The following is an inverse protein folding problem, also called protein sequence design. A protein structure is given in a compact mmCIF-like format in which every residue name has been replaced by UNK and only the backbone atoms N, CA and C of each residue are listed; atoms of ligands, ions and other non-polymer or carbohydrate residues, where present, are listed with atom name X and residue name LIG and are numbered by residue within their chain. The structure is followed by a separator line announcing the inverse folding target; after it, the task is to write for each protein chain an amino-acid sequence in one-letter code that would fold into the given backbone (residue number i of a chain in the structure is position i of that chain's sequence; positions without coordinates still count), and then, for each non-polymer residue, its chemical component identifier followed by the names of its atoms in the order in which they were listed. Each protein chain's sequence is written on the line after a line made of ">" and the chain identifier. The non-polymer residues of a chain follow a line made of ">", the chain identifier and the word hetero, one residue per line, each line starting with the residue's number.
data_IF_750016384695
#
_entry.id   IF_750016384695
#
_cell.length_a   1.000
_cell.length_b   1.000
_cell.length_c   1.000
_cell.angle_alpha   90.00
_cell.angle_beta   90.00
_cell.angle_gamma   90.00
#
_symmetry.space_group_name_H-M   'P 1'
#
loop_
_entity.id
_entity.type
_entity.pdbx_description
1 polymer ?
#
# COMPACT_ATOMS: atom_id res chain seq x y z
N UNK A 1 13.27 11.63 -30.75
CA UNK A 1 12.68 10.46 -29.97
C UNK A 1 12.02 9.13 -30.24
N UNK A 2 12.71 8.36 -29.85
CA UNK A 2 12.37 7.04 -29.88
C UNK A 2 11.42 6.42 -29.36
N UNK A 3 10.23 5.75 -29.23
CA UNK A 3 8.80 5.20 -28.49
C UNK A 3 8.79 3.83 -28.51
N UNK A 4 9.45 2.73 -27.18
CA UNK A 4 9.42 1.66 -27.51
C UNK A 4 7.89 1.34 -26.53
N UNK A 5 7.30 0.47 -27.31
CA UNK A 5 6.33 -0.21 -26.24
C UNK A 5 6.87 -1.20 -25.99
N UNK A 6 6.79 -1.51 -25.09
CA UNK A 6 6.58 -2.80 -24.22
C UNK A 6 5.83 -3.40 -23.85
N UNK A 7 5.59 -4.71 -24.13
CA UNK A 7 4.37 -5.51 -23.87
C UNK A 7 4.22 -5.48 -22.61
N UNK A 8 2.78 -6.48 -22.44
CA UNK A 8 2.48 -7.02 -21.04
C UNK A 8 3.89 -7.79 -20.10
N UNK A 9 3.65 -8.79 -21.31
CA UNK A 9 4.95 -9.77 -20.34
C UNK A 9 6.06 -9.05 -20.29
N UNK A 10 6.22 -8.50 -20.82
CA UNK A 10 7.72 -7.69 -20.82
C UNK A 10 7.75 -6.69 -19.42
N UNK A 11 7.14 -5.69 -19.34
CA UNK A 11 6.35 -4.97 -17.95
C UNK A 11 6.70 -5.72 -17.31
N UNK A 12 5.63 -7.03 -17.03
CA UNK A 12 5.76 -7.88 -16.22
C UNK A 12 7.27 -8.39 -15.86
N UNK A 13 8.05 -8.40 -16.57
CA UNK A 13 9.22 -9.18 -16.34
C UNK A 13 10.18 -8.13 -15.56
N UNK A 14 10.23 -6.88 -16.45
CA UNK A 14 11.02 -5.67 -15.76
C UNK A 14 10.39 -5.09 -14.23
N UNK A 15 9.55 -5.34 -14.14
CA UNK A 15 8.63 -5.26 -12.51
C UNK A 15 9.53 -5.94 -11.79
N UNK A 16 9.56 -7.46 -12.27
CA UNK A 16 10.36 -8.77 -11.15
C UNK A 16 11.59 -8.12 -11.14
N UNK A 17 12.30 -7.94 -12.09
CA UNK A 17 13.63 -7.16 -12.25
C UNK A 17 13.91 -5.94 -11.21
N UNK A 18 12.79 -5.08 -11.46
CA UNK A 18 13.10 -3.90 -10.38
C UNK A 18 12.65 -4.70 -8.76
N UNK A 19 12.20 -5.48 -8.83
CA UNK A 19 11.81 -5.83 -6.63
C UNK A 19 13.00 -6.42 -6.81
N UNK A 20 13.69 -7.46 -7.37
CA UNK A 20 14.81 -8.10 -7.11
C UNK A 20 15.69 -7.22 -6.90
N UNK A 21 16.02 -6.05 -7.39
CA UNK A 21 16.91 -5.15 -7.88
C UNK A 21 16.42 -4.09 -6.29
N UNK A 22 15.95 -3.79 -6.36
CA UNK A 22 15.20 -3.46 -5.01
C UNK A 22 15.42 -4.28 -3.74
N UNK A 23 15.57 -5.51 -3.44
CA UNK A 23 16.03 -6.37 -2.58
C UNK A 23 17.46 -6.35 -2.31
N UNK A 24 17.84 -6.90 -3.34
CA UNK A 24 19.53 -6.37 -3.21
C UNK A 24 19.93 -5.31 -2.40
N UNK A 25 19.10 -4.16 -2.93
CA UNK A 25 19.99 -2.62 -2.21
C UNK A 25 19.22 -2.66 -0.75
N UNK A 26 18.54 -2.70 -0.85
CA UNK A 26 17.18 -3.42 1.21
C UNK A 26 18.63 -4.22 1.31
N UNK A 27 19.27 -5.00 1.36
CA UNK A 27 20.32 -5.95 1.59
C UNK A 27 21.63 -5.52 2.15
N UNK A 28 22.17 -4.83 1.04
CA UNK A 28 23.37 -3.93 1.46
C UNK A 28 22.98 -2.71 2.20
N UNK A 29 22.34 -2.00 2.27
CA UNK A 29 21.85 -0.73 3.40
C UNK A 29 21.31 -1.31 4.78
N UNK A 30 21.47 -1.31 5.42
CA UNK A 30 20.75 -1.48 7.01
C UNK A 30 19.97 -0.76 7.26
N UNK A 31 20.01 1.06 6.87
CA UNK A 31 19.36 1.82 7.22
C UNK A 31 17.37 1.70 6.63
N UNK A 32 17.23 1.01 5.24
CA UNK A 32 16.35 0.78 4.54
C UNK A 32 15.75 -0.36 5.05
N UNK A 33 16.56 -1.39 5.71
CA UNK A 33 15.49 -2.45 6.87
C UNK A 33 15.31 -1.49 8.08
N UNK A 34 15.84 -1.04 8.49
CA UNK A 34 15.86 -0.19 9.71
C UNK A 34 14.23 0.35 10.21
N UNK A 35 13.93 1.16 8.63
CA UNK A 35 12.77 2.01 8.15
C UNK A 35 11.63 1.60 7.34
N UNK A 36 12.19 -0.44 7.62
CA UNK A 36 11.25 -1.13 6.58
C UNK A 36 10.47 -0.58 5.39
N UNK A 37 11.15 0.40 4.70
CA UNK A 37 11.24 0.49 3.45
C UNK A 37 11.09 -0.91 2.65
N UNK A 38 9.96 -0.89 2.05
CA UNK A 38 9.54 -2.33 0.35
C UNK A 38 10.64 -2.24 -0.08
N UNK A 39 11.38 -3.22 -0.61
CA UNK A 39 11.92 -3.77 -2.03
C UNK A 39 10.86 -3.34 -3.32
N UNK A 40 9.84 -3.44 -3.00
CA UNK A 40 9.23 -3.01 -4.75
C UNK A 40 9.38 -1.22 -4.68
N UNK A 41 9.19 -0.90 -3.92
CA UNK A 41 9.44 1.04 -3.46
C UNK A 41 10.39 1.15 -4.14
N UNK A 42 12.36 1.11 -3.46
CA UNK A 42 13.20 1.22 -3.57
C UNK A 42 13.51 0.67 -5.20
N UNK A 43 13.30 -0.20 -5.79
CA UNK A 43 13.67 -0.95 -7.01
C UNK A 43 12.38 0.19 -7.95
N UNK A 44 11.31 0.18 -8.40
CA UNK A 44 10.31 1.32 -8.90
C UNK A 44 11.28 2.62 -8.56
N UNK A 45 11.38 3.42 -7.58
CA UNK A 45 11.69 4.25 -7.39
C UNK A 45 13.15 4.49 -8.59
N UNK A 46 14.02 3.54 -8.29
CA UNK A 46 15.83 3.49 -9.28
C UNK A 46 15.21 3.50 -10.16
N UNK A 47 14.12 2.77 -10.95
CA UNK A 47 13.20 2.43 -12.21
C UNK A 47 13.04 3.52 -13.00
N UNK A 48 12.14 4.27 -11.77
CA UNK A 48 11.64 5.67 -12.65
C UNK A 48 12.85 6.79 -12.74
N UNK A 49 13.47 7.35 -11.88
CA UNK A 49 14.62 7.57 -12.07
C UNK A 49 15.30 7.26 -13.46
N UNK A 50 15.63 6.21 -13.38
CA UNK A 50 16.16 6.17 -14.87
C UNK A 50 16.03 6.29 -16.44
N UNK A 51 14.35 5.73 -15.82
CA UNK A 51 13.43 6.17 -16.92
C UNK A 51 13.75 7.44 -17.50
N UNK A 52 12.98 8.28 -16.36
CA UNK A 52 13.01 10.32 -16.43
C UNK A 52 13.96 10.51 -16.81
N UNK A 53 15.94 9.83 -16.53
CA UNK A 53 16.48 10.73 -17.21
C UNK A 53 16.92 10.42 -18.39
N UNK A 54 16.81 8.92 -19.44
CA UNK A 54 16.59 8.59 -20.41
C UNK A 54 15.53 9.94 -21.06
N UNK A 55 14.61 9.97 -20.51
CA UNK A 55 13.46 10.95 -21.23
C UNK A 55 13.98 12.26 -21.19
N UNK A 56 14.55 12.51 -20.36
CA UNK A 56 14.86 14.21 -20.35
C UNK A 56 16.00 14.36 -20.98
N UNK A 57 17.04 13.49 -21.95
CA UNK A 57 17.61 13.78 -23.02
C UNK A 57 17.41 13.12 -24.00
N UNK A 58 16.27 13.04 -24.54
CA UNK A 58 15.82 12.70 -25.40
C UNK A 58 15.71 11.40 -26.28
N UNK A 59 16.83 10.41 -25.32
CA UNK A 59 17.04 9.31 -26.03
C UNK A 59 15.97 8.35 -26.61
N UNK A 60 15.01 7.82 -25.53
CA UNK A 60 14.19 6.92 -26.04
C UNK A 60 13.12 7.15 -24.65
N UNK A 61 11.80 6.78 -24.88
CA UNK A 61 10.55 7.07 -24.19
C UNK A 61 9.72 5.12 -24.09
N UNK A 62 9.86 5.00 -23.16
CA UNK A 62 9.14 3.42 -22.80
C UNK A 62 7.68 4.06 -22.37
N UNK A 63 6.76 3.16 -23.22
CA UNK A 63 5.66 3.12 -23.37
C UNK A 63 4.94 1.71 -23.01
N UNK A 64 4.85 1.02 -21.84
CA UNK A 64 4.71 0.23 -20.86
C UNK A 64 2.93 -0.11 -20.91
N UNK A 65 2.56 -1.94 -21.47
CA UNK A 65 1.49 -2.08 -21.39
C UNK A 65 1.26 -2.78 -20.09
N UNK A 66 0.69 -2.00 -19.17
CA UNK A 66 0.86 -2.16 -17.57
C UNK A 66 -1.11 -2.74 -17.28
N UNK A 67 -1.83 -1.97 -17.77
CA UNK A 67 -3.41 -1.88 -17.22
C UNK A 67 -3.60 -3.28 -17.07
N UNK A 68 -4.13 -3.83 -18.10
CA UNK A 68 -4.58 -5.26 -17.71
C UNK A 68 -3.74 -6.27 -17.09
N UNK A 69 -2.49 -6.34 -16.73
CA UNK A 69 -2.07 -6.79 -15.45
C UNK A 69 -1.90 -6.02 -13.85
N UNK A 70 -2.00 -4.66 -14.07
CA UNK A 70 -2.21 -4.18 -12.99
C UNK A 70 -3.88 -4.49 -12.56
N UNK A 71 -4.72 -4.41 -13.21
CA UNK A 71 -6.08 -4.97 -12.89
C UNK A 71 -6.65 -6.10 -12.28
N UNK A 72 -5.25 -7.14 -12.76
CA UNK A 72 -5.63 -8.61 -12.73
C UNK A 72 -5.09 -8.69 -11.15
N UNK A 73 -4.03 -8.09 -10.38
CA UNK A 73 -3.63 -8.32 -9.28
C UNK A 73 -4.26 -7.33 -8.54
N UNK A 74 -4.89 -6.25 -8.68
CA UNK A 74 -6.11 -5.63 -7.68
C UNK A 74 -7.10 -6.65 -7.39
N UNK A 75 -7.59 -6.49 -8.50
CA UNK A 75 -8.45 -7.74 -8.31
C UNK A 75 -8.44 -8.99 -7.04
N UNK A 76 -7.17 -9.40 -7.44
CA UNK A 76 -6.21 -10.73 -6.64
C UNK A 76 -6.11 -9.91 -5.16
N UNK A 77 -5.92 -9.38 -5.04
CA UNK A 77 -5.30 -8.94 -3.81
C UNK A 77 -6.63 -8.11 -2.80
N UNK A 78 -7.42 -7.41 -3.73
CA UNK A 78 -8.64 -6.97 -2.98
C UNK A 78 -9.19 -8.39 -2.42
N UNK A 79 -9.83 -9.30 -3.91
CA UNK A 79 -10.25 -10.46 -3.39
C UNK A 79 -9.81 -11.04 -2.07
N UNK A 80 -8.56 -11.38 -1.81
CA UNK A 80 -7.30 -12.26 -0.90
C UNK A 80 -7.83 -11.16 0.82
N UNK A 81 -7.78 -9.77 0.64
CA UNK A 81 -8.04 -8.92 1.32
C UNK A 81 -9.39 -9.29 2.09
N UNK A 82 -10.12 -9.17 1.16
CA UNK A 82 -11.85 -9.93 1.69
C UNK A 82 -11.80 -11.08 2.70
N UNK A 83 -11.49 -12.21 1.71
CA UNK A 83 -10.92 -13.11 2.15
C UNK A 83 -10.55 -13.53 3.57
N UNK A 84 -9.56 -12.42 3.86
CA UNK A 84 -8.56 -12.49 5.14
C UNK A 84 -9.49 -11.85 6.46
N UNK A 85 -10.60 -10.71 5.82
CA UNK A 85 -11.30 -10.31 6.82
C UNK A 85 -12.44 -11.40 7.45
N UNK A 86 -12.28 -11.75 8.77
CA UNK A 86 -13.11 -12.55 9.15
C UNK A 86 -13.76 -12.27 10.23
N UNK A 87 -15.47 -12.70 10.54
CA UNK A 87 -16.22 -12.12 11.10
C UNK A 87 -15.70 -12.57 12.67
N UNK A 88 -15.01 -13.63 12.71
CA UNK A 88 -14.03 -14.52 14.00
C UNK A 88 -13.05 -13.53 14.47
N UNK A 89 -12.21 -12.80 13.86
CA UNK A 89 -11.35 -12.25 14.44
C UNK A 89 -11.97 -10.51 14.83
N UNK A 90 -12.69 -10.37 13.88
CA UNK A 90 -13.60 -8.79 14.40
C UNK A 90 -14.19 -8.95 16.13
N UNK A 91 -15.20 -10.38 15.66
CA UNK A 91 -15.47 -10.60 17.55
C UNK A 91 -14.81 -11.04 18.16
N UNK A 92 -13.21 -11.30 17.73
CA UNK A 92 -11.83 -11.76 18.92
C UNK A 92 -11.41 -10.64 19.65
N UNK A 93 -11.46 -9.84 18.65
CA UNK A 93 -11.16 -8.26 18.74
C UNK A 93 -11.75 -7.07 19.93
N UNK A 94 -13.23 -7.80 19.94
CA UNK A 94 -14.53 -7.19 20.63
C UNK A 94 -14.76 -5.99 20.70
N UNK A 95 -14.56 -5.50 21.95
CA UNK A 95 -14.77 -4.23 22.32
C UNK A 95 -13.93 -2.89 21.50
N UNK A 96 -12.27 -3.49 21.93
CA UNK A 96 -11.34 -2.44 21.47
C UNK A 96 -10.97 -2.32 20.18
N UNK A 97 -11.43 -3.69 18.74
CA UNK A 97 -12.04 -2.85 17.73
C UNK A 97 -12.56 -1.96 17.25
N UNK A 98 -14.16 -1.81 17.56
CA UNK A 98 -15.17 -1.06 18.01
C UNK A 98 -13.82 0.62 18.28
N UNK A 99 -13.97 0.44 19.45
CA UNK A 99 -13.29 1.64 20.17
C UNK A 99 -12.22 2.41 18.87
N UNK A 100 -11.47 1.15 18.33
CA UNK A 100 -9.90 1.64 17.60
C UNK A 100 -10.70 2.43 16.43
N UNK A 101 -11.97 1.38 15.77
CA UNK A 101 -12.25 1.81 14.87
C UNK A 101 -12.90 3.13 14.57
N UNK A 102 -13.58 2.96 15.60
CA UNK A 102 -14.25 5.26 16.09
C UNK A 102 -13.40 5.69 15.66
N UNK A 103 -11.72 5.47 16.65
CA UNK A 103 -10.61 6.68 16.82
C UNK A 103 -10.28 6.72 15.22
N UNK A 104 -10.13 5.47 14.59
CA UNK A 104 -9.46 5.80 13.17
C UNK A 104 -10.49 6.25 12.58
N UNK A 105 -11.83 6.28 12.57
CA UNK A 105 -12.62 6.55 11.58
C UNK A 105 -12.93 8.80 12.13
N UNK A 106 -12.73 8.81 13.23
CA UNK A 106 -12.43 10.40 13.54
C UNK A 106 -10.87 11.27 12.67
N UNK A 107 -9.94 10.18 12.88
CA UNK A 107 -8.78 10.51 13.02
C UNK A 107 -8.49 10.94 11.00
N UNK A 108 -9.57 9.69 10.48
CA UNK A 108 -9.57 10.07 9.05
C UNK A 108 -10.54 10.86 8.60
N UNK A 109 -11.57 11.24 9.39
CA UNK A 109 -12.10 12.42 9.46
C UNK A 109 -11.61 13.87 9.09
N UNK A 110 -10.48 13.61 10.11
CA UNK A 110 -9.54 15.18 11.05
C UNK A 110 -8.74 15.32 9.72
N UNK A 111 -7.88 14.19 8.77
CA UNK A 111 -6.72 13.73 7.45
C UNK A 111 -7.89 14.57 6.69
N UNK A 112 -8.79 14.44 6.35
CA UNK A 112 -9.79 14.99 5.17
C UNK A 112 -9.53 16.14 5.18
N UNK A 113 -10.28 17.16 6.34
CA UNK A 113 -10.11 18.11 6.92
C UNK A 113 -9.13 18.61 6.49
N UNK A 114 -7.71 18.69 7.05
CA UNK A 114 -6.78 19.05 7.22
C UNK A 114 -6.13 19.02 5.55
N UNK A 115 -6.21 18.13 5.15
CA UNK A 115 -5.82 17.70 3.92
C UNK A 115 -6.93 18.94 2.60
N UNK A 116 -8.03 18.73 2.75
CA UNK A 116 -9.02 19.44 1.78
C UNK A 116 -8.54 20.99 2.19
N UNK A 117 -8.24 21.23 3.87
CA UNK A 117 -7.93 22.98 3.78
C UNK A 117 -6.75 23.83 3.44
N UNK A 118 -5.81 22.84 3.35
CA UNK A 118 -4.26 23.13 2.51
C UNK A 118 -4.41 22.64 1.37
N UNK A 119 -5.31 21.71 0.49
CA UNK A 119 -5.10 22.02 -0.74
C UNK A 119 -5.82 23.26 -1.16
N UNK A 120 -7.06 23.33 -0.86
CA UNK A 120 -7.86 24.53 -1.09
C UNK A 120 -7.34 25.90 -0.86
N UNK A 121 -6.19 25.92 0.35
CA UNK A 121 -5.32 27.34 0.36
C UNK A 121 -4.56 27.51 -0.66
N UNK A 122 -4.05 26.70 -1.10
CA UNK A 122 -3.07 26.53 -2.30
C UNK A 122 -3.51 26.60 -3.70
N UNK A 123 -4.91 26.65 -3.68
CA UNK A 123 -5.65 26.53 -4.76
C UNK A 123 -5.95 25.22 -5.88
N UNK A 124 -5.57 24.10 -5.23
CA UNK A 124 -5.87 22.49 -5.49
C UNK A 124 -7.12 22.17 -5.90
N UNK A 125 -7.55 21.52 -7.01
CA UNK A 125 -8.57 20.56 -6.79
C UNK A 125 -9.14 20.06 -5.60
N UNK A 126 -10.20 19.99 -4.75
CA UNK A 126 -10.69 19.17 -4.06
C UNK A 126 -10.23 17.70 -3.62
N UNK A 127 -10.94 17.09 -4.82
CA UNK A 127 -10.54 16.15 -5.16
C UNK A 127 -9.22 15.13 -5.27
N UNK A 128 -8.26 16.41 -6.13
CA UNK A 128 -6.56 15.92 -5.96
C UNK A 128 -6.09 16.43 -4.62
N UNK A 129 -6.66 16.99 -3.73
CA UNK A 129 -6.28 17.48 -2.28
C UNK A 129 -6.81 16.30 -1.39
N UNK A 130 -7.95 15.43 -1.74
CA UNK A 130 -8.64 14.43 -0.79
C UNK A 130 -7.52 13.27 -0.64
N UNK A 131 -7.04 12.91 -2.48
CA UNK A 131 -5.68 12.00 -2.56
C UNK A 131 -4.60 12.43 -2.00
N UNK A 132 -4.55 13.30 -0.92
CA UNK A 132 -3.46 13.29 0.21
C UNK A 132 -3.83 12.90 1.56
N UNK A 133 -5.07 12.92 1.96
CA UNK A 133 -5.52 12.41 3.04
C UNK A 133 -5.85 10.98 3.30
N UNK A 134 -7.04 10.89 3.75
CA UNK A 134 -7.57 9.19 4.53
C UNK A 134 -7.42 8.15 3.27
N UNK A 135 -7.77 8.35 2.19
CA UNK A 135 -7.79 7.49 1.39
C UNK A 135 -6.57 6.60 1.41
N UNK A 136 -5.38 7.18 0.44
CA UNK A 136 -4.36 7.09 0.59
C UNK A 136 -3.16 6.23 2.27
N UNK A 137 -3.81 6.96 3.27
CA UNK A 137 -3.22 7.71 4.36
C UNK A 137 -3.80 6.14 5.28
N UNK A 138 -5.16 6.07 5.22
CA UNK A 138 -5.52 5.22 6.02
C UNK A 138 -5.89 3.90 4.96
N UNK A 139 -5.84 3.78 3.71
CA UNK A 139 -6.21 2.88 2.34
C UNK A 139 -4.77 1.81 1.99
N UNK A 140 -3.77 3.04 2.04
CA UNK A 140 -2.57 2.60 1.39
C UNK A 140 -2.95 2.20 0.12
N UNK A 141 -1.78 1.84 -0.74
CA UNK A 141 -2.00 1.89 -2.40
C UNK A 141 -3.09 1.15 -3.03
N UNK A 142 -3.82 0.37 -1.91
CA UNK A 142 -5.24 -0.62 -2.37
C UNK A 142 -6.03 0.94 -2.48
N UNK A 143 -6.42 1.55 -1.34
CA UNK A 143 -7.44 2.37 -1.77
C UNK A 143 -7.17 3.47 -2.83
N UNK A 144 -5.59 4.51 -2.89
CA UNK A 144 -5.46 4.73 -3.94
C UNK A 144 -5.69 4.34 -5.44
N UNK A 145 -5.50 2.90 -5.57
CA UNK A 145 -5.60 2.14 -6.74
C UNK A 145 -7.32 2.02 -7.05
N UNK A 146 -8.21 2.25 -5.92
CA UNK A 146 -9.42 2.45 -5.96
C UNK A 146 -10.41 3.20 -6.25
N UNK A 147 -9.61 4.64 -5.70
CA UNK A 147 -10.38 5.74 -5.79
C UNK A 147 -10.02 6.62 -6.30
N UNK A 148 -8.56 6.81 -6.46
CA UNK A 148 -7.31 7.62 -7.44
C UNK A 148 -8.47 7.47 -9.57
N UNK A 149 -8.51 6.64 -9.67
CA UNK A 149 -9.06 7.07 -10.98
C UNK A 149 -10.74 6.91 -10.88
N UNK A 150 -11.48 7.04 -9.64
CA UNK A 150 -12.59 7.76 -10.09
C UNK A 150 -12.67 9.36 -10.15
N UNK A 151 -11.47 9.92 -8.83
CA UNK A 151 -11.40 11.22 -9.50
C UNK A 151 -10.99 11.80 -10.32
N UNK A 152 -10.37 11.45 -10.85
CA UNK A 152 -9.90 12.06 -12.43
C UNK A 152 -10.81 11.75 -13.54
N UNK A 153 -11.45 10.74 -12.99
CA UNK A 153 -12.94 10.72 -14.40
C UNK A 153 -13.77 11.87 -13.85
N UNK A 154 -13.86 11.98 -12.56
CA UNK A 154 -14.55 13.56 -12.25
C UNK A 154 -13.77 14.79 -12.68
N UNK A 155 -13.23 14.39 -13.45
CA UNK A 155 -11.93 15.55 -13.78
C UNK A 155 -10.88 16.46 -13.11
N UNK A 156 -10.16 15.71 -11.68
CA UNK A 156 -9.49 15.75 -10.94
C UNK A 156 -7.55 15.58 -11.78
N UNK A 157 -7.50 15.97 -12.31
CA UNK A 157 -6.35 15.77 -12.97
C UNK A 157 -4.97 15.87 -12.08
N UNK A 158 -3.85 14.64 -12.24
CA UNK A 158 -2.98 14.34 -11.40
C UNK A 158 -3.62 13.42 -10.00
N UNK A 159 -4.92 12.84 -9.96
CA UNK A 159 -5.07 12.17 -8.63
C UNK A 159 -4.26 11.21 -8.13
N UNK A 160 -3.79 10.54 -9.33
CA UNK A 160 -3.40 9.10 -9.03
C UNK A 160 -2.35 9.10 -8.95
N UNK A 161 -1.82 10.00 -9.22
CA UNK A 161 0.02 10.63 -8.87
C UNK A 161 0.21 10.85 -7.36
N UNK A 162 -0.74 12.07 -7.05
CA UNK A 162 -0.93 12.31 -5.60
C UNK A 162 -1.44 10.97 -4.29
N UNK A 163 -2.20 10.60 -4.80
CA UNK A 163 -2.71 9.47 -4.09
C UNK A 163 -1.83 8.29 -4.05
N UNK A 164 -1.00 7.65 -5.36
CA UNK A 164 0.25 7.30 -5.30
C UNK A 164 1.14 7.50 -4.22
N UNK A 165 1.97 8.50 -4.63
CA UNK A 165 3.08 9.21 -3.76
C UNK A 165 2.68 9.62 -2.05
N UNK A 166 1.60 9.90 -1.97
CA UNK A 166 0.85 10.05 -0.90
C UNK A 166 0.69 8.73 0.11
N UNK A 167 0.63 7.77 -0.79
CA UNK A 167 0.19 6.45 -0.33
C UNK A 167 1.84 5.78 0.52
N UNK A 168 2.61 6.25 -1.01
CA UNK A 168 4.25 5.45 -0.26
C UNK A 168 4.77 6.54 0.84
N UNK A 169 4.54 7.69 0.60
CA UNK A 169 5.19 8.66 2.01
C UNK A 169 4.43 8.62 3.11
N UNK A 170 2.99 7.79 3.04
CA UNK A 170 2.29 7.65 4.18
C UNK A 170 2.95 6.44 5.37
N UNK A 171 3.05 5.28 4.24
CA UNK A 171 4.31 4.30 4.69
C UNK A 171 5.41 4.48 5.24
N UNK A 172 6.21 5.24 4.75
CA UNK A 172 7.73 5.61 4.93
C UNK A 172 7.63 6.09 6.26
N UNK A 173 6.79 7.67 6.22
CA UNK A 173 6.92 8.02 7.63
C UNK A 173 5.57 7.23 8.58
N UNK A 174 4.76 6.57 8.08
CA UNK A 174 4.18 5.41 9.28
C UNK A 174 5.04 4.34 10.18
N UNK A 175 5.91 4.16 9.32
CA UNK A 175 7.13 3.31 9.89
C UNK A 175 8.19 3.92 10.83
N UNK A 176 9.02 4.90 10.14
CA UNK A 176 9.75 5.67 11.10
C UNK A 176 8.94 6.28 12.06
N UNK A 177 7.91 6.56 12.70
CA UNK A 177 7.15 7.08 13.27
C UNK A 177 6.27 6.04 14.17
N UNK A 178 6.21 4.82 13.84
CA UNK A 178 5.21 3.87 14.80
C UNK A 178 6.20 3.00 15.47
N UNK A 179 7.07 2.80 15.33
CA UNK A 179 8.54 2.40 15.72
C UNK A 179 8.68 2.92 17.21
N UNK A 180 9.52 4.92 17.24
CA UNK A 180 9.31 5.15 18.37
C UNK A 180 8.32 5.26 19.09
N UNK A 181 7.18 5.43 18.60
CA UNK A 181 5.72 5.77 19.54
C UNK A 181 5.61 4.35 19.80
N UNK A 182 5.41 3.10 19.92
CA UNK A 182 4.89 2.28 19.95
C UNK A 182 6.22 1.76 21.19
N UNK A 183 7.67 1.69 21.05
CA UNK A 183 8.57 1.46 21.94
C UNK A 183 8.15 2.63 23.25
N UNK A 184 7.67 3.61 23.38
CA UNK A 184 7.52 5.00 24.39
C UNK A 184 6.40 4.74 24.64
N UNK A 185 5.73 4.12 24.67
CA UNK A 185 4.23 3.48 24.96
C UNK A 185 4.46 2.25 25.85
N UNK A 186 5.24 1.35 25.29
CA UNK A 186 5.56 -0.14 25.91
C UNK A 186 6.42 0.30 27.34
N UNK A 187 7.40 1.27 26.61
CA UNK A 187 7.93 1.48 28.20
C UNK A 187 7.52 2.24 29.56
N UNK A 188 6.53 2.97 28.81
CA UNK A 188 6.09 4.03 29.55
C UNK A 188 4.48 3.28 30.90
N UNK A 189 4.06 2.50 29.75
CA UNK A 189 3.26 1.43 31.00
C UNK A 189 3.86 0.13 31.14
N UNK A 190 4.91 -0.02 31.10
CA UNK A 190 5.27 -1.49 31.72
C UNK A 190 4.60 -2.82 30.54
N UNK A 191 4.77 -2.52 29.59
CA UNK A 191 3.66 -3.59 28.95
C UNK A 191 4.08 -4.91 28.63
N UNK A 192 5.30 -5.01 28.85
CA UNK A 192 6.35 -5.72 28.44
C UNK A 192 6.15 -6.94 29.35
N UNK A 193 5.66 -6.82 30.91
CA UNK A 193 5.97 -7.82 31.82
C UNK A 193 4.01 -7.94 32.68
N UNK A 194 3.40 -6.87 31.76
CA UNK A 194 1.66 -7.53 31.88
C UNK A 194 1.78 -8.84 31.77
N UNK A 195 1.11 -9.77 32.48
CA UNK A 195 0.59 -11.41 32.70
C UNK A 195 -0.22 -11.38 31.19
N UNK A 196 0.00 -11.69 29.92
CA UNK A 196 -0.22 -11.90 28.58
C UNK A 196 -2.04 -12.70 28.97
N UNK A 197 -2.84 -12.10 28.98
CA UNK A 197 -4.29 -12.92 29.20
C UNK A 197 -4.72 -13.12 27.58
N UNK A 198 -4.04 -12.83 26.78
CA UNK A 198 -3.71 -13.28 25.48
C UNK A 198 -2.97 -14.11 24.95
N UNK A 199 -2.07 -15.16 25.58
CA UNK A 199 -1.62 -16.04 25.00
C UNK A 199 -2.27 -17.14 24.28
N UNK A 200 -3.63 -16.91 24.82
CA UNK A 200 -4.62 -18.16 23.67
C UNK A 200 -4.92 -17.31 22.18
N UNK A 201 -4.24 -16.28 21.74
CA UNK A 201 -3.69 -15.20 20.28
C UNK A 201 -2.55 -15.86 19.43
N UNK A 202 -1.55 -16.37 20.20
CA UNK A 202 -0.28 -16.73 19.47
C UNK A 202 -0.22 -18.25 19.95
N UNK A 203 -0.85 -18.88 19.87
CA UNK A 203 -0.47 -20.34 19.36
C UNK A 203 -1.31 -19.93 18.50
N UNK A 204 -0.10 -20.17 17.63
CA UNK A 204 0.07 -20.31 15.71
C UNK A 204 -1.30 -21.51 15.48
N UNK A 205 -2.13 -21.18 15.17
CA UNK A 205 -3.22 -21.95 15.12
C UNK A 205 -2.72 -23.00 13.47
N UNK A 206 -1.48 -23.57 13.83
CA UNK A 206 -1.00 -24.34 12.40
C UNK A 206 -2.44 -25.58 13.00
N UNK A 207 -3.36 -25.09 12.17
CA UNK A 207 -4.57 -26.41 11.50
C UNK A 207 -3.58 -26.35 10.16
N UNK A 208 -3.04 -27.76 9.76
CA UNK A 208 -2.41 -28.22 8.89
C UNK A 208 -2.67 -27.41 7.71
N UNK A 209 -2.11 -26.63 6.98
CA UNK A 209 -2.78 -25.85 5.75
C UNK A 209 -3.44 -26.84 4.63
N UNK A 210 -4.65 -26.96 4.58
CA UNK A 210 -5.15 -27.81 4.59
C UNK A 210 -4.87 -28.17 2.68
N UNK A 211 -4.41 -29.35 2.31
CA UNK A 211 -4.03 -29.15 0.96
C UNK A 211 -4.37 -28.22 -0.23
N UNK A 212 -4.35 -27.69 -0.40
CA UNK A 212 -5.04 -26.52 -1.08
C UNK A 212 -4.92 -27.50 -2.48
N UNK A 213 -6.37 -28.21 -2.97
CA UNK A 213 -6.56 -28.97 -4.38
C UNK A 213 -6.08 -27.46 -5.03
N UNK A 214 -5.93 -27.41 -6.60
CA UNK A 214 -5.42 -27.25 -7.29
C UNK A 214 -7.19 -26.45 -8.13
N UNK A 215 -8.04 -27.34 -7.87
CA UNK A 215 -9.60 -26.67 -7.97
C UNK A 215 -10.04 -25.37 -7.09
N UNK A 216 -9.30 -25.91 -4.83
CA UNK A 216 -9.88 -24.37 -4.95
C UNK A 216 -9.04 -23.42 -4.81
N UNK A 217 -7.98 -23.38 -5.41
CA UNK A 217 -7.05 -22.61 -6.06
C UNK A 217 -7.54 -21.82 -7.43
N UNK A 218 -8.14 -22.52 -8.09
CA UNK A 218 -8.49 -22.17 -9.70
C UNK A 218 -9.86 -21.42 -9.38
N UNK A 219 -10.95 -21.75 -8.20
CA UNK A 219 -11.94 -21.59 -7.97
C UNK A 219 -11.90 -20.04 -6.74
N UNK A 220 -10.84 -19.77 -6.16
CA UNK A 220 -10.66 -19.02 -5.58
C UNK A 220 -10.12 -17.30 -6.85
N UNK A 221 -9.48 -17.40 -7.89
CA UNK A 221 -8.83 -16.95 -8.64
C UNK A 221 -10.29 -16.47 -9.55
N UNK A 222 -11.07 -17.42 -9.92
CA UNK A 222 -12.44 -17.41 -10.75
C UNK A 222 -12.76 -16.43 -10.17
N UNK A 223 -13.56 -16.80 -8.84
CA UNK A 223 -13.99 -15.63 -7.79
C UNK A 223 -13.59 -13.88 -8.10
N UNK A 224 -12.18 -14.07 -7.69
CA UNK A 224 -11.54 -12.48 -8.06
C UNK A 224 -11.71 -12.18 -9.24
N UNK A 225 -11.80 -12.49 -10.03
CA UNK A 225 -11.74 -11.99 -11.53
C UNK A 225 -12.97 -11.40 -12.06
#
# INVERSE_FOLDING_TARGET
>A
MLIIKVGMFQTLALAVVAIYVGKFIREQFPILKKYCIPAPVIGGTLFAIFTTLFHSFELFSLQFDYKTINTFFYNLFFAAMGFAASTALLKRGGKLVLIFSLLAALLAILQNILSLGIGISFGMDPLVALMSGSIPLTGGHGNAAAFAPIAEQMGANGAIEVAVAAATFGLVAGCVLGGPLGRGLIKKHQLADAPSSNTASQKKEERPLPTLSYRHTSQAIFLGL
#
